data_IF_164272814534
#
_entry.id   IF_164272814534
#
_cell.length_a   1.000
_cell.length_b   1.000
_cell.length_c   1.000
_cell.angle_alpha   90.00
_cell.angle_beta   90.00
_cell.angle_gamma   90.00
#
_symmetry.space_group_name_H-M   'P 1'
#
loop_
_entity.id
_entity.type
_entity.pdbx_description
1 polymer ?
#
# COMPACT_ATOMS: atom_id res chain seq x y z
N UNK A 1 4.86 -8.26 -17.16
CA UNK A 1 4.15 -7.04 -16.18
C UNK A 1 3.75 -7.03 -15.24
N UNK A 2 5.44 -7.81 -13.94
CA UNK A 2 4.86 -7.97 -12.69
C UNK A 2 5.75 -6.89 -11.53
N UNK A 3 6.36 -6.56 -12.11
CA UNK A 3 7.43 -5.58 -11.95
C UNK A 3 7.20 -4.37 -11.02
N UNK A 4 5.94 -3.57 -11.71
CA UNK A 4 5.23 -2.66 -10.62
C UNK A 4 4.83 -3.11 -9.62
N UNK A 5 3.96 -4.41 -9.88
CA UNK A 5 3.11 -5.02 -8.70
C UNK A 5 4.48 -5.11 -7.18
N UNK A 6 5.01 -5.68 -7.44
CA UNK A 6 6.34 -6.29 -6.47
C UNK A 6 6.96 -5.09 -5.96
N UNK A 7 7.51 -3.83 -7.11
CA UNK A 7 7.94 -2.47 -6.15
C UNK A 7 6.80 -1.72 -5.23
N UNK A 8 5.48 -1.93 -5.83
CA UNK A 8 4.86 -1.06 -5.01
C UNK A 8 4.32 -2.26 -3.83
N UNK A 9 4.54 -3.38 -3.73
CA UNK A 9 4.40 -4.57 -2.58
C UNK A 9 5.72 -3.80 -1.61
N UNK A 10 6.98 -4.22 -2.49
CA UNK A 10 8.10 -3.75 -1.35
C UNK A 10 7.80 -2.37 -0.40
N UNK A 11 7.55 -1.49 -1.74
CA UNK A 11 7.54 0.02 -1.01
C UNK A 11 6.69 -0.08 -0.12
N UNK A 12 5.17 -0.16 0.03
CA UNK A 12 4.48 -0.33 1.19
C UNK A 12 4.92 -0.99 2.25
N UNK A 13 5.80 -2.49 2.29
CA UNK A 13 6.26 -3.06 3.25
C UNK A 13 7.17 -1.96 3.70
N UNK A 14 8.00 -1.64 2.93
CA UNK A 14 9.08 -0.06 4.07
C UNK A 14 8.53 0.90 4.41
N UNK A 15 6.95 1.30 4.12
CA UNK A 15 6.39 2.08 5.23
C UNK A 15 5.03 1.33 5.59
N UNK A 16 5.68 0.35 6.82
CA UNK A 16 4.85 -0.43 8.12
C UNK A 16 3.72 -1.15 7.21
N UNK A 17 3.16 -1.53 6.31
CA UNK A 17 2.31 -1.79 5.79
C UNK A 17 2.75 -3.30 6.32
N UNK A 18 1.49 -4.24 6.73
CA UNK A 18 1.84 -5.56 7.44
C UNK A 18 1.69 -6.31 5.91
N UNK A 19 2.69 -7.67 6.25
CA UNK A 19 2.47 -8.03 4.97
C UNK A 19 1.42 -9.16 4.82
N UNK A 20 0.51 -9.08 5.91
CA UNK A 20 -0.96 -9.61 5.90
C UNK A 20 -1.63 -9.23 5.50
N UNK A 21 -1.68 -7.70 5.61
CA UNK A 21 -3.02 -6.81 4.77
C UNK A 21 -2.32 -6.22 3.29
N UNK A 22 -1.23 -6.62 2.82
CA UNK A 22 -1.12 -6.60 1.29
C UNK A 22 -1.10 -7.82 0.49
N UNK A 23 -1.01 -9.11 1.08
CA UNK A 23 -1.35 -9.92 0.71
C UNK A 23 -3.05 -10.04 0.75
N UNK A 24 -3.65 -9.83 1.62
CA UNK A 24 -4.98 -9.67 1.38
C UNK A 24 -5.76 -8.82 0.07
N UNK A 25 -4.97 -8.04 0.24
CA UNK A 25 -5.10 -6.54 -1.05
C UNK A 25 -4.78 -7.08 -2.24
N UNK A 26 -3.70 -7.84 -2.34
CA UNK A 26 -2.71 -8.38 -3.76
C UNK A 26 -3.54 -9.98 -4.12
N UNK A 27 -4.21 -10.77 -2.83
CA UNK A 27 -5.23 -11.87 -3.42
C UNK A 27 -6.43 -11.27 -3.79
N UNK A 28 -7.04 -10.06 -3.42
CA UNK A 28 -8.13 -9.90 -4.38
C UNK A 28 -7.66 -8.97 -5.82
N UNK A 29 -7.79 -9.75 -7.06
CA UNK A 29 -7.51 -9.12 -8.08
C UNK A 29 -7.88 -7.49 -7.80
N UNK A 30 -9.19 -6.98 -8.00
CA UNK A 30 -9.74 -5.72 -7.81
C UNK A 30 -9.25 -4.80 -6.91
N UNK A 31 -8.87 -5.09 -5.64
CA UNK A 31 -8.05 -4.54 -4.67
C UNK A 31 -6.80 -3.91 -4.93
N UNK A 32 -6.39 -4.97 -5.42
CA UNK A 32 -4.73 -4.76 -6.17
C UNK A 32 -4.85 -3.84 -7.26
N UNK A 33 -5.49 -4.16 -8.13
CA UNK A 33 -6.01 -2.80 -9.23
C UNK A 33 -5.87 -1.18 -8.92
N UNK A 34 -7.02 -1.04 -7.95
CA UNK A 34 -7.34 0.11 -7.21
C UNK A 34 -6.27 0.25 -6.61
N UNK A 35 -5.16 -0.28 -5.50
CA UNK A 35 -4.17 0.45 -5.10
C UNK A 35 -3.20 0.90 -6.30
N UNK A 36 -2.95 0.31 -6.86
CA UNK A 36 -1.78 0.38 -8.28
C UNK A 36 -2.27 1.62 -9.19
N UNK A 37 -3.63 1.94 -9.08
CA UNK A 37 -4.84 3.17 -10.30
C UNK A 37 -3.95 3.85 -8.82
N UNK A 38 -4.51 4.03 -7.90
CA UNK A 38 -4.61 4.94 -6.78
C UNK A 38 -2.96 5.28 -6.88
N UNK A 39 -1.60 4.46 -6.72
CA UNK A 39 -0.45 5.04 -7.01
C UNK A 39 0.05 5.61 -7.98
N UNK A 40 -0.39 5.29 -9.26
CA UNK A 40 -0.33 6.07 -10.27
C UNK A 40 -1.02 7.04 -10.78
N UNK A 41 -2.14 7.41 -10.04
CA UNK A 41 -2.74 8.80 -9.62
C UNK A 41 -1.76 9.39 -8.98
N UNK A 42 -1.72 9.31 -8.40
CA UNK A 42 -0.62 10.23 -7.40
C UNK A 42 0.93 10.38 -8.10
N UNK A 43 1.71 9.07 -8.41
CA UNK A 43 2.78 9.62 -9.22
C UNK A 43 2.14 10.54 -10.77
N UNK A 44 1.26 10.37 -11.27
CA UNK A 44 0.74 11.58 -12.25
C UNK A 44 0.03 12.52 -12.00
N UNK A 45 -0.33 12.85 -10.62
CA UNK A 45 -0.30 14.38 -10.05
C UNK A 45 1.04 15.21 -9.57
N UNK A 46 2.33 14.31 -9.97
CA UNK A 46 3.94 14.51 -9.51
C UNK A 46 4.22 14.49 -8.21
N UNK A 47 3.27 13.60 -7.29
CA UNK A 47 4.27 12.68 -6.36
C UNK A 47 5.30 11.81 -6.70
N UNK A 48 6.37 12.07 -5.43
CA UNK A 48 7.43 11.19 -5.33
C UNK A 48 6.95 9.72 -5.15
N UNK A 49 7.59 8.80 -5.27
CA UNK A 49 7.24 7.32 -5.47
C UNK A 49 7.26 6.88 -3.67
N UNK A 50 7.90 7.31 -2.80
CA UNK A 50 7.81 7.44 -1.66
C UNK A 50 6.66 8.33 -0.78
N UNK A 51 6.37 9.53 -1.46
CA UNK A 51 5.35 10.29 -0.97
C UNK A 51 4.09 9.00 -1.16
N UNK A 52 3.89 8.88 -2.78
CA UNK A 52 2.83 7.74 -3.22
C UNK A 52 2.49 6.77 -2.05
N UNK A 53 3.80 6.24 -2.05
CA UNK A 53 3.45 4.60 -0.30
C UNK A 53 2.76 5.00 0.44
N UNK A 54 3.56 6.20 0.83
CA UNK A 54 2.94 7.06 2.82
C UNK A 54 1.43 7.42 2.37
N UNK A 55 0.83 8.13 1.21
CA UNK A 55 -0.45 8.01 1.08
C UNK A 55 -1.49 7.22 1.25
N UNK A 56 -0.66 6.40 -0.24
CA UNK A 56 -1.76 4.98 0.15
C UNK A 56 -1.12 3.75 1.47
N UNK A 57 -0.28 3.99 2.05
CA UNK A 57 -0.48 2.73 3.40
C UNK A 57 -1.15 3.92 3.99
N UNK A 58 -1.04 5.21 4.39
CA UNK A 58 -2.08 6.06 5.10
C UNK A 58 -3.94 5.55 4.94
N UNK A 59 -3.91 5.58 3.57
CA UNK A 59 -5.60 5.11 3.04
C UNK A 59 -5.79 3.68 3.47
N UNK A 60 -4.41 3.20 3.32
CA UNK A 60 -5.12 1.39 3.70
C UNK A 60 -4.99 1.42 5.14
N UNK A 61 -4.14 1.73 6.13
CA UNK A 61 -4.37 1.72 7.68
C UNK A 61 -6.04 2.28 8.10
N UNK A 62 -6.38 3.48 7.41
CA UNK A 62 -7.61 3.96 8.01
C UNK A 62 -8.96 3.33 7.33
N UNK A 63 -9.11 2.82 6.04
CA UNK A 63 -10.13 1.74 5.73
C UNK A 63 -9.97 0.80 6.00
N UNK A 64 -9.11 -0.43 6.74
CA UNK A 64 -8.86 -1.15 7.27
C UNK A 64 -8.83 -0.63 9.10
N UNK A 65 -8.84 0.18 9.28
CA UNK A 65 -8.89 0.48 10.86
C UNK A 65 -8.03 -0.32 11.27
N UNK A 66 -6.43 -0.45 11.23
CA UNK A 66 -5.72 -1.36 11.65
C UNK A 66 -5.01 0.42 12.52
N UNK A 67 -4.84 0.29 13.81
CA UNK A 67 -3.63 0.86 14.48
C UNK A 67 -2.34 0.55 14.10
N UNK A 68 -1.94 1.49 13.46
CA UNK A 68 -0.23 1.21 13.17
C UNK A 68 0.43 1.27 14.59
N UNK A 69 -0.12 1.63 16.02
CA UNK A 69 0.50 1.46 17.17
C UNK A 69 -0.42 -0.07 17.62
N UNK A 70 -1.35 -0.84 16.88
CA UNK A 70 -1.12 -2.32 17.60
C UNK A 70 -0.41 -3.31 16.73
N UNK A 71 1.38 -2.98 16.88
CA UNK A 71 2.18 -3.90 16.57
C UNK A 71 3.26 -4.00 17.46
N UNK A 72 3.10 -3.31 18.63
CA UNK A 72 3.87 -2.95 19.97
C UNK A 72 3.09 -4.33 20.93
N UNK A 73 4.40 -5.30 20.99
CA UNK A 73 4.02 -6.89 21.75
C UNK A 73 3.78 -6.86 23.04
N UNK A 74 3.00 -8.01 22.92
CA UNK A 74 2.78 -9.02 24.32
C UNK A 74 4.02 -8.94 25.10
#
# INVERSE_FOLDING_TARGET
MNVERLNIYRRLRDFKVPATVLDDIFSSKKDSEILIEAFRALKKEGYKEDQAAIEISKMIFKELNIDPDHLEDE
#
